data_IF_532433125285
#
_entry.id   IF_532433125285
#
_cell.length_a   1.000
_cell.length_b   1.000
_cell.length_c   1.000
_cell.angle_alpha   90.00
_cell.angle_beta   90.00
_cell.angle_gamma   90.00
#
_symmetry.space_group_name_H-M   'P 1'
#
loop_
_entity.id
_entity.type
_entity.pdbx_description
1 polymer ?
#
# COMPACT_ATOMS: atom_id res chain seq x y z
N UNK A 1 -40.53 6.80 -17.09
CA UNK A 1 -40.20 7.71 -16.03
C UNK A 1 -38.73 6.57 -15.89
N UNK A 2 -39.15 4.74 -15.79
CA UNK A 2 -37.57 4.67 -15.55
C UNK A 2 -36.93 4.75 -17.11
N UNK A 3 -37.10 4.72 -18.05
CA UNK A 3 -36.64 4.91 -19.65
C UNK A 3 -35.39 6.38 -19.43
N UNK A 4 -36.31 7.31 -18.91
CA UNK A 4 -35.60 8.61 -18.69
C UNK A 4 -34.70 8.20 -17.19
N UNK A 5 -34.97 7.24 -16.72
CA UNK A 5 -33.65 7.52 -15.85
C UNK A 5 -32.68 6.57 -16.33
N UNK A 6 -32.39 5.58 -17.40
CA UNK A 6 -31.62 4.82 -17.88
C UNK A 6 -31.22 5.66 -18.79
N UNK A 7 -31.71 6.92 -20.00
CA UNK A 7 -30.82 7.27 -20.66
C UNK A 7 -30.44 8.07 -19.73
N UNK A 8 -31.00 8.93 -19.07
CA UNK A 8 -29.79 10.46 -18.19
C UNK A 8 -28.26 9.51 -17.81
N UNK A 9 -28.62 8.61 -17.31
CA UNK A 9 -27.53 7.30 -15.96
C UNK A 9 -26.85 7.56 -17.58
N UNK A 10 -27.12 6.63 -18.73
CA UNK A 10 -26.43 6.63 -20.14
C UNK A 10 -25.83 7.55 -20.59
N UNK A 11 -26.33 8.93 -20.55
CA UNK A 11 -25.58 10.17 -20.82
C UNK A 11 -24.65 10.36 -20.26
N UNK A 12 -24.58 10.73 -18.71
CA UNK A 12 -23.86 10.56 -18.03
C UNK A 12 -22.70 10.13 -17.56
N UNK A 13 -23.03 9.24 -17.67
CA UNK A 13 -21.44 7.89 -16.98
C UNK A 13 -20.77 7.55 -18.15
N UNK A 14 -21.44 7.47 -19.69
CA UNK A 14 -20.88 6.99 -20.54
C UNK A 14 -20.98 8.15 -22.29
N UNK A 15 -21.75 8.24 -22.51
CA UNK A 15 -22.22 9.52 -23.64
C UNK A 15 -21.13 11.00 -23.67
N UNK A 16 -21.51 11.14 -22.18
CA UNK A 16 -20.73 12.79 -21.77
C UNK A 16 -19.42 12.74 -21.91
N UNK A 17 -18.69 11.46 -21.15
CA UNK A 17 -16.99 10.77 -21.58
C UNK A 17 -17.16 10.58 -22.53
N UNK A 18 -17.56 9.74 -23.45
CA UNK A 18 -17.06 8.62 -24.51
C UNK A 18 -15.84 8.91 -24.94
N UNK A 19 -15.44 10.22 -25.36
CA UNK A 19 -13.74 10.37 -26.05
C UNK A 19 -12.71 9.87 -25.06
N UNK A 20 -12.90 10.78 -24.26
CA UNK A 20 -11.86 11.09 -23.26
C UNK A 20 -11.66 9.49 -22.34
N UNK A 21 -12.47 8.37 -22.22
CA UNK A 21 -12.79 7.72 -21.80
C UNK A 21 -12.28 6.35 -22.86
N UNK A 22 -12.04 6.51 -24.05
CA UNK A 22 -11.77 5.67 -25.69
C UNK A 22 -10.30 5.99 -25.33
N UNK A 23 -9.93 6.97 -25.28
CA UNK A 23 -8.32 7.11 -25.21
C UNK A 23 -7.83 7.08 -24.08
N UNK A 24 -8.42 6.96 -22.58
CA UNK A 24 -8.18 6.29 -21.80
C UNK A 24 -7.61 5.21 -21.77
N UNK A 25 -9.23 3.94 -22.16
CA UNK A 25 -9.09 2.99 -22.71
C UNK A 25 -7.57 2.24 -23.16
N UNK A 26 -7.93 2.74 -24.48
CA UNK A 26 -6.53 2.61 -25.34
C UNK A 26 -4.93 3.00 -24.66
N UNK A 27 -4.74 3.59 -24.05
CA UNK A 27 -3.80 3.72 -23.26
C UNK A 27 -3.57 2.79 -22.22
N UNK A 28 -4.40 2.37 -21.59
CA UNK A 28 -4.83 1.65 -20.28
C UNK A 28 -4.55 0.31 -20.75
N UNK A 29 -4.75 0.07 -21.89
CA UNK A 29 -4.68 -1.39 -22.68
C UNK A 29 -3.43 -1.75 -23.12
N UNK A 30 -2.76 -0.74 -23.38
CA UNK A 30 -1.21 -0.88 -24.08
C UNK A 30 -0.16 -0.91 -22.89
N UNK A 31 -0.43 -1.11 -21.67
CA UNK A 31 0.29 -1.39 -20.49
C UNK A 31 -0.08 -2.44 -19.73
N UNK A 32 -0.91 -3.62 -20.23
CA UNK A 32 -1.01 -4.92 -19.98
C UNK A 32 -2.18 -5.51 -20.38
N UNK A 33 -2.15 -6.93 -21.17
CA UNK A 33 -3.49 -7.09 -22.19
C UNK A 33 -4.50 -7.10 -21.73
N UNK A 34 -5.60 -6.69 -22.41
CA UNK A 34 -7.57 -6.09 -21.83
C UNK A 34 -7.46 -8.20 -21.63
N UNK A 35 -7.32 -8.66 -22.07
CA UNK A 35 -8.15 -10.47 -21.38
C UNK A 35 -7.52 -10.58 -19.99
N UNK A 36 -6.92 -10.18 -19.30
CA UNK A 36 -6.00 -9.76 -17.95
C UNK A 36 -6.65 -9.26 -16.97
N UNK A 37 -7.46 -8.03 -17.47
CA UNK A 37 -8.34 -7.49 -16.53
C UNK A 37 -9.50 -7.50 -16.53
N UNK A 38 -10.08 -8.11 -17.94
CA UNK A 38 -11.48 -8.66 -17.74
C UNK A 38 -11.32 -9.88 -17.05
N UNK A 39 -10.39 -10.32 -16.33
CA UNK A 39 -10.95 -11.29 -14.88
C UNK A 39 -11.13 -11.23 -13.85
N UNK A 40 -11.33 -9.90 -13.59
CA UNK A 40 -11.72 -8.85 -12.25
C UNK A 40 -13.22 -8.42 -12.50
N UNK A 41 -13.77 -8.59 -11.12
CA UNK A 41 -14.97 -7.45 -10.81
C UNK A 41 -14.50 -5.99 -10.76
N UNK A 42 -15.22 -5.08 -11.29
CA UNK A 42 -14.87 -3.94 -11.18
C UNK A 42 -14.58 -3.87 -9.25
N UNK A 43 -15.02 -3.81 -8.31
CA UNK A 43 -14.55 -3.84 -6.79
C UNK A 43 -13.04 -4.30 -6.67
N UNK A 44 -12.65 -5.66 -7.44
CA UNK A 44 -11.11 -6.24 -7.65
C UNK A 44 -10.63 -5.05 -8.01
N UNK A 45 -10.81 -5.05 -9.72
CA UNK A 45 -9.98 -4.06 -10.24
C UNK A 45 -9.69 -2.89 -9.70
N UNK A 46 -10.43 -2.61 -8.61
CA UNK A 46 -10.45 -1.19 -7.94
C UNK A 46 -9.62 -1.18 -6.89
N UNK A 47 -10.02 -2.17 -6.27
CA UNK A 47 -8.73 -2.83 -5.22
C UNK A 47 -7.61 -2.92 -5.80
N UNK A 48 -7.13 -3.56 -6.89
CA UNK A 48 -5.75 -3.65 -7.97
C UNK A 48 -5.04 -2.59 -8.07
N UNK A 49 -5.90 -1.47 -8.28
CA UNK A 49 -5.56 -0.36 -8.97
C UNK A 49 -4.97 1.14 -7.62
N UNK A 50 -6.12 0.85 -6.36
CA UNK A 50 -6.12 1.76 -5.29
C UNK A 50 -5.46 1.25 -4.20
N UNK A 51 -5.53 -0.21 -4.07
CA UNK A 51 -4.76 -1.05 -2.91
C UNK A 51 -5.84 -0.86 -1.57
N UNK A 52 -6.12 -1.32 -0.31
CA UNK A 52 -6.74 -1.44 0.50
C UNK A 52 -6.67 -0.25 1.34
N UNK A 53 -7.71 0.44 1.88
CA UNK A 53 -7.75 2.06 2.65
C UNK A 53 -8.06 1.29 3.60
N UNK A 54 -8.45 0.17 4.69
CA UNK A 54 -8.41 -0.59 5.77
C UNK A 54 -6.88 -0.74 6.21
N UNK A 55 -6.74 -0.06 7.59
CA UNK A 55 -5.55 -0.46 7.75
C UNK A 55 -5.44 -1.21 9.02
N UNK A 56 -5.25 -2.57 9.63
CA UNK A 56 -4.94 -2.98 11.10
C UNK A 56 -3.72 -3.36 11.39
N UNK A 57 -2.69 -1.99 12.16
CA UNK A 57 -1.51 -1.79 12.47
C UNK A 57 -0.92 -2.66 13.49
N UNK A 58 -2.28 -3.47 13.94
CA UNK A 58 -1.39 -4.66 14.62
C UNK A 58 -1.09 -5.77 14.22
N UNK A 59 -1.88 -6.27 13.06
CA UNK A 59 -1.64 -7.32 12.24
C UNK A 59 -0.35 -6.64 11.32
N UNK A 60 -0.15 -5.63 10.87
CA UNK A 60 1.36 -5.34 10.49
C UNK A 60 2.50 -4.91 11.34
N UNK A 61 2.47 -5.24 12.58
CA UNK A 61 3.19 -5.79 13.66
C UNK A 61 3.12 -7.07 13.99
N UNK A 62 2.45 -7.70 13.36
CA UNK A 62 2.49 -9.18 13.52
C UNK A 62 3.33 -9.80 12.24
N UNK A 63 3.28 -9.03 11.25
CA UNK A 63 4.09 -9.56 9.90
C UNK A 63 4.94 -8.84 9.66
N UNK A 64 5.29 -8.63 11.04
CA UNK A 64 7.42 -8.43 11.11
C UNK A 64 8.43 -9.45 11.47
N UNK A 65 9.56 -9.58 10.51
CA UNK A 65 10.39 -10.43 10.49
C UNK A 65 11.66 -9.54 11.04
N UNK A 66 12.10 -9.98 12.37
CA UNK A 66 13.31 -9.08 13.24
C UNK A 66 14.70 -9.99 12.69
N UNK A 67 15.82 -9.41 12.08
CA UNK A 67 16.63 -9.93 11.91
C UNK A 67 17.93 -9.48 12.60
N UNK A 68 18.89 -9.96 13.32
CA UNK A 68 19.83 -9.36 14.69
C UNK A 68 19.32 -8.30 15.38
N UNK A 69 17.52 -8.54 15.45
CA UNK A 69 16.71 -8.11 16.95
C UNK A 69 16.22 -9.21 17.51
N UNK A 70 15.66 -9.15 18.60
CA UNK A 70 14.69 -9.46 19.52
C UNK A 70 13.51 -9.02 19.31
N UNK A 71 11.98 -9.78 19.04
CA UNK A 71 11.39 -9.08 19.33
C UNK A 71 11.23 -7.96 20.80
N UNK A 72 12.01 -8.73 21.91
CA UNK A 72 11.46 -8.15 23.25
C UNK A 72 12.94 -6.84 23.52
N UNK A 73 13.76 -6.64 22.35
CA UNK A 73 14.73 -5.41 22.69
C UNK A 73 13.81 -3.97 22.85
N UNK A 74 14.59 -3.45 23.63
CA UNK A 74 14.28 -1.97 23.54
C UNK A 74 14.14 -1.21 22.70
N UNK A 75 15.12 -1.05 21.52
CA UNK A 75 14.96 -0.80 20.13
C UNK A 75 13.49 -1.02 19.64
N UNK A 76 13.10 -2.17 19.36
CA UNK A 76 11.88 -2.87 18.71
C UNK A 76 10.89 -2.39 19.73
N UNK A 77 11.08 -2.52 20.83
CA UNK A 77 9.29 -1.82 21.85
C UNK A 77 9.26 -0.76 22.15
N UNK A 78 10.07 0.46 21.56
CA UNK A 78 10.42 1.85 21.63
C UNK A 78 9.45 1.93 20.10
N UNK A 79 10.16 1.41 19.13
CA UNK A 79 9.82 1.58 18.08
C UNK A 79 8.07 1.48 17.56
N UNK A 80 7.57 0.29 18.29
CA UNK A 80 6.14 0.11 18.17
C UNK A 80 4.97 1.05 19.51
N UNK A 81 6.26 0.96 20.02
CA UNK A 81 5.00 2.33 21.27
C UNK A 81 5.05 3.56 20.65
N UNK A 82 6.22 3.74 19.56
CA UNK A 82 6.12 5.42 18.96
C UNK A 82 5.31 4.99 18.02
N UNK A 83 5.02 4.17 17.16
CA UNK A 83 4.26 4.21 15.71
C UNK A 83 3.13 3.87 16.29
N UNK A 84 2.69 3.11 16.91
CA UNK A 84 1.26 3.18 17.83
C UNK A 84 0.59 4.41 17.93
N UNK A 85 1.60 5.39 18.45
CA UNK A 85 1.22 6.43 18.63
C UNK A 85 0.92 7.91 17.67
N UNK A 86 1.80 7.27 16.91
CA UNK A 86 1.44 8.31 15.42
C UNK A 86 0.29 8.36 14.97
N UNK A 87 -0.34 9.39 14.60
CA UNK A 87 -1.59 9.83 13.68
C UNK A 87 -1.67 9.13 12.37
N UNK A 88 -3.02 8.38 12.23
CA UNK A 88 -3.48 7.58 11.40
C UNK A 88 -2.07 8.07 9.58
N UNK A 89 -2.58 9.27 9.27
CA UNK A 89 -1.62 9.77 8.48
C UNK A 89 -0.03 9.87 8.50
N UNK A 90 0.44 9.76 9.64
CA UNK A 90 2.11 9.51 9.63
C UNK A 90 2.23 7.55 10.24
N UNK A 91 1.18 7.05 10.14
CA UNK A 91 1.42 5.77 9.90
C UNK A 91 1.55 5.07 8.66
N UNK A 92 0.52 6.25 7.83
CA UNK A 92 0.44 6.11 6.12
C UNK A 92 1.60 6.37 5.45
N UNK A 93 2.38 7.80 5.86
CA UNK A 93 3.36 7.78 5.19
C UNK A 93 5.00 6.87 5.82
N UNK A 94 4.71 6.51 6.75
CA UNK A 94 5.54 5.20 7.06
C UNK A 94 5.46 4.32 6.30
N UNK A 95 4.24 3.48 6.02
CA UNK A 95 4.22 2.42 5.04
C UNK A 95 4.69 3.15 3.68
N UNK A 96 4.35 4.49 2.79
CA UNK A 96 5.12 4.39 1.82
C UNK A 96 6.52 4.67 1.88
N UNK A 97 7.16 5.03 2.95
CA UNK A 97 8.79 5.26 2.98
C UNK A 97 9.38 4.01 3.18
N UNK A 98 8.78 2.54 3.52
CA UNK A 98 8.73 1.25 3.52
C UNK A 98 8.51 1.01 2.69
N UNK A 99 7.89 0.82 2.02
CA UNK A 99 7.04 0.00 0.77
C UNK A 99 6.89 0.99 -0.70
N UNK A 100 7.44 2.57 -0.86
CA UNK A 100 7.31 3.25 -1.59
C UNK A 100 5.46 3.61 -2.03
N UNK A 101 4.83 3.49 -1.71
CA UNK A 101 3.26 3.70 -1.63
C UNK A 101 2.56 3.49 -0.02
N UNK A 102 1.99 4.18 0.32
CA UNK A 102 1.12 4.59 1.50
C UNK A 102 -0.23 3.48 1.13
N UNK A 103 -0.48 2.73 0.27
CA UNK A 103 -1.66 1.56 0.02
C UNK A 103 -0.92 0.74 0.33
N UNK A 104 -1.78 -0.60 0.85
CA UNK A 104 -1.17 -1.98 1.40
C UNK A 104 -1.91 -2.53 -0.63
N UNK A 105 -1.19 -3.47 -1.29
CA UNK A 105 -1.19 -4.37 -2.35
C UNK A 105 -2.92 -4.87 -2.04
N UNK A 106 -3.15 -5.00 -2.89
CA UNK A 106 -4.39 -6.02 -3.29
C UNK A 106 -4.56 -7.65 -2.79
N UNK A 107 -3.65 -7.91 -2.33
CA UNK A 107 -3.64 -8.95 -1.56
C UNK A 107 -4.24 -9.29 -0.13
N UNK A 108 -4.33 -7.42 0.12
CA UNK A 108 -3.97 -7.16 1.73
C UNK A 108 -3.20 -7.22 2.78
N UNK A 109 -3.62 -6.64 4.00
CA UNK A 109 -2.85 -6.47 4.85
C UNK A 109 -1.99 -8.14 5.49
N UNK A 110 -2.96 -9.08 5.50
CA UNK A 110 -2.35 -10.43 6.13
C UNK A 110 -0.84 -10.76 5.48
N UNK A 111 -1.24 -10.23 3.91
CA UNK A 111 0.27 -11.25 3.07
C UNK A 111 1.15 -9.95 2.90
N UNK A 112 1.01 -8.76 3.64
CA UNK A 112 2.17 -7.66 3.95
C UNK A 112 3.00 -8.11 4.70
N UNK A 113 4.20 -8.23 4.31
CA UNK A 113 5.18 -8.85 4.91
C UNK A 113 6.77 -8.03 5.09
N UNK A 114 7.24 -7.79 6.24
CA UNK A 114 8.66 -6.73 6.19
C UNK A 114 9.32 -7.19 7.10
N UNK A 115 10.86 -6.64 6.89
CA UNK A 115 12.17 -7.08 8.01
C UNK A 115 12.85 -5.66 8.59
N UNK A 116 12.25 -5.71 9.88
CA UNK A 116 13.33 -4.71 10.81
C UNK A 116 14.93 -5.37 10.71
N UNK A 117 15.43 -4.91 10.39
CA UNK A 117 17.14 -5.28 10.85
C UNK A 117 18.03 -4.62 11.11
N UNK A 118 18.74 -4.91 12.27
CA UNK A 118 19.89 -4.14 12.88
C UNK A 118 20.97 -3.76 12.18
N UNK A 119 21.40 -2.71 11.62
CA UNK A 119 22.19 -2.56 9.88
C UNK A 119 23.64 -2.84 10.83
N UNK A 120 24.03 -3.00 12.57
CA UNK A 120 25.09 -3.42 12.98
C UNK A 120 26.35 -2.47 12.94
N UNK A 121 26.32 -1.46 12.84
CA UNK A 121 26.83 -0.43 12.25
C UNK A 121 27.59 0.23 14.16
N UNK A 122 29.41 0.82 14.04
CA UNK A 122 29.48 1.22 15.28
C UNK A 122 29.11 2.50 15.79
N UNK A 123 28.90 3.45 14.68
CA UNK A 123 27.93 4.65 15.26
C UNK A 123 26.60 5.13 14.95
N UNK A 124 25.74 3.97 15.88
CA UNK A 124 23.88 4.19 15.31
C UNK A 124 23.09 5.01 15.56
N UNK A 125 24.03 6.37 16.42
CA UNK A 125 23.81 7.37 16.61
C UNK A 125 23.54 8.48 15.71
N UNK A 126 24.56 8.75 14.55
CA UNK A 126 25.15 9.36 13.65
C UNK A 126 23.90 9.05 12.27
N UNK A 127 22.99 8.10 12.19
CA UNK A 127 22.29 7.22 11.34
C UNK A 127 20.74 7.53 11.59
N UNK A 128 20.75 7.78 10.30
CA UNK A 128 18.58 7.73 10.50
C UNK A 128 18.11 6.43 9.95
N UNK A 129 16.75 6.13 10.49
CA UNK A 129 16.21 4.64 9.95
C UNK A 129 16.44 5.11 8.68
N UNK A 130 16.49 4.12 7.29
CA UNK A 130 16.07 3.71 6.17
C UNK A 130 15.78 2.58 5.68
N UNK A 131 15.45 2.69 4.41
CA UNK A 131 14.27 1.65 3.88
C UNK A 131 14.82 1.12 2.65
N UNK A 132 14.60 -0.35 2.75
CA UNK A 132 14.73 -1.04 1.25
C UNK A 132 13.57 -1.12 0.84
N UNK A 133 12.86 -0.46 0.07
CA UNK A 133 11.67 -0.64 -0.78
C UNK A 133 11.34 -1.89 -1.41
N UNK A 134 12.40 -2.45 -2.18
CA UNK A 134 12.19 -3.31 -3.15
C UNK A 134 11.99 -4.81 -2.24
N UNK A 135 13.00 -4.88 -0.93
CA UNK A 135 12.69 -6.13 -0.34
C UNK A 135 12.43 -5.46 1.07
N UNK A 136 11.38 -4.42 1.27
CA UNK A 136 10.70 -4.35 2.08
C UNK A 136 11.35 -4.46 3.24
N UNK A 137 12.30 -3.90 3.82
CA UNK A 137 13.47 -3.97 4.87
C UNK A 137 13.42 -2.10 5.50
N UNK A 138 13.44 -2.40 6.77
CA UNK A 138 13.19 -1.13 7.40
C UNK A 138 14.69 -1.52 8.41
N UNK A 139 15.81 -0.75 8.09
CA UNK A 139 17.21 -0.80 9.04
C UNK A 139 17.16 -0.08 9.87
N UNK A 140 16.74 -0.34 11.04
CA UNK A 140 16.31 0.65 12.14
C UNK A 140 17.98 0.16 13.22
N UNK A 141 18.65 1.09 13.23
CA UNK A 141 20.22 1.57 13.89
C UNK A 141 19.72 1.45 16.01
N UNK A 142 20.53 0.63 16.15
CA UNK A 142 20.20 -0.03 17.97
C UNK A 142 20.64 1.15 18.62
#
# INVERSE_FOLDING_TARGET
RKEFVDLYVNYVFNESIRKPFEDFMQGFLRGCPARKWKMFLPVELQTVLEGHKKFDWRLLEKNVTYVQYGMLDRTIRNFWTVFHKLPEEKKKMFLAFLSGSDRIPGRGLEHFRFSIVDPQVEKPDELYPSANTCELILFLPR
#
